data_IF_314010992815
#
_entry.id   IF_314010992815
#
_cell.length_a   1.000
_cell.length_b   1.000
_cell.length_c   1.000
_cell.angle_alpha   90.00
_cell.angle_beta   90.00
_cell.angle_gamma   90.00
#
_symmetry.space_group_name_H-M   'P 1'
#
loop_
_entity.id
_entity.type
_entity.pdbx_description
1 polymer ?
#
# COMPACT_ATOMS: atom_id res chain seq x y z
N UNK A 1 -15.82 -20.36 7.30
CA UNK A 1 -15.03 -20.56 6.10
C UNK A 1 -13.70 -20.99 6.23
N UNK A 2 -13.46 -22.25 5.76
CA UNK A 2 -11.53 -22.38 5.84
C UNK A 2 -10.58 -22.21 4.53
N UNK A 3 -9.96 -21.58 4.30
CA UNK A 3 -8.86 -21.22 3.49
C UNK A 3 -7.94 -21.80 3.82
N UNK A 4 -7.25 -22.12 2.88
CA UNK A 4 -5.54 -23.00 3.37
C UNK A 4 -4.78 -21.80 1.92
N UNK A 5 -3.86 -20.89 2.44
CA UNK A 5 -3.00 -20.31 1.66
C UNK A 5 -1.49 -21.01 1.63
N UNK A 6 -0.82 -21.26 0.38
CA UNK A 6 0.40 -22.00 0.46
C UNK A 6 1.43 -20.50 0.28
N UNK A 7 2.10 -19.96 1.29
CA UNK A 7 3.42 -19.13 0.87
C UNK A 7 4.90 -19.35 0.74
N UNK A 8 4.78 -19.25 -0.60
CA UNK A 8 6.63 -19.68 -0.82
C UNK A 8 7.58 -18.70 -0.68
N UNK A 9 8.82 -18.82 -0.04
CA UNK A 9 9.62 -17.99 -0.08
C UNK A 9 10.32 -17.71 -1.57
N UNK A 10 10.19 -16.07 -2.06
CA UNK A 10 10.40 -15.74 -3.35
C UNK A 10 11.14 -14.39 -2.76
N UNK A 11 11.85 -14.27 -3.87
CA UNK A 11 12.79 -12.65 -3.50
C UNK A 11 12.17 -11.81 -4.64
N UNK A 12 11.35 -10.46 -4.22
CA UNK A 12 10.75 -9.86 -4.10
C UNK A 12 11.47 -8.97 -5.55
N UNK A 13 12.38 -9.07 -5.14
CA UNK A 13 13.20 -8.18 -6.30
C UNK A 13 13.87 -9.08 -7.78
N UNK A 14 13.50 -10.34 -7.65
CA UNK A 14 14.13 -11.16 -8.63
C UNK A 14 13.37 -10.87 -9.62
N UNK A 15 13.75 -9.59 -10.45
CA UNK A 15 13.06 -9.39 -11.78
C UNK A 15 13.82 -8.27 -12.33
N UNK A 16 13.71 -8.27 -13.70
CA UNK A 16 14.14 -7.38 -14.51
C UNK A 16 13.50 -6.46 -14.98
N UNK A 17 13.62 -5.12 -15.27
CA UNK A 17 12.63 -4.17 -16.00
C UNK A 17 12.63 -3.98 -17.50
N UNK A 18 11.50 -4.48 -17.94
CA UNK A 18 11.20 -4.35 -19.40
C UNK A 18 10.19 -3.47 -19.50
N UNK A 19 10.47 -2.92 -20.62
CA UNK A 19 12.17 -2.14 -21.40
C UNK A 19 12.19 -1.44 -20.49
N UNK A 20 13.88 -1.66 -20.62
CA UNK A 20 15.02 -0.92 -19.27
C UNK A 20 14.89 0.51 -18.76
N UNK A 21 13.85 1.08 -19.78
CA UNK A 21 13.81 2.83 -19.57
C UNK A 21 12.71 2.91 -18.22
N UNK A 22 11.85 1.94 -17.85
CA UNK A 22 11.14 1.61 -16.51
C UNK A 22 12.53 1.46 -15.35
N UNK A 23 13.21 1.56 -15.42
CA UNK A 23 14.03 1.99 -14.03
C UNK A 23 14.32 3.71 -14.13
N UNK A 24 13.82 4.25 -14.39
CA UNK A 24 13.72 5.60 -14.39
C UNK A 24 12.63 6.35 -14.24
N UNK A 25 12.26 7.41 -13.20
CA UNK A 25 10.78 8.07 -13.15
C UNK A 25 11.55 9.44 -14.05
N UNK A 26 10.44 10.32 -14.79
CA UNK A 26 8.73 9.46 -14.28
C UNK A 26 8.67 8.30 -15.26
N UNK A 27 7.70 7.24 -14.78
CA UNK A 27 7.52 5.85 -15.62
C UNK A 27 6.23 6.23 -16.72
N UNK A 28 6.44 5.86 -17.96
CA UNK A 28 5.70 5.97 -19.27
C UNK A 28 5.29 4.39 -19.28
N UNK A 29 4.05 4.56 -19.30
CA UNK A 29 3.41 2.70 -19.82
C UNK A 29 3.44 2.91 -21.34
N UNK A 30 3.64 1.31 -21.86
CA UNK A 30 3.07 1.23 -23.33
C UNK A 30 1.71 1.22 -23.35
N UNK A 31 0.94 1.75 -24.98
CA UNK A 31 -0.12 1.86 -24.62
C UNK A 31 -1.17 0.18 -24.48
N UNK A 32 -0.54 -0.34 -24.46
CA UNK A 32 -1.11 -1.94 -24.31
C UNK A 32 -1.52 -1.70 -22.69
N UNK A 33 -0.07 -1.92 -21.99
CA UNK A 33 -0.41 -1.26 -20.46
C UNK A 33 -1.02 -0.44 -19.99
N UNK A 34 -1.82 1.00 -20.68
CA UNK A 34 -2.38 1.72 -20.11
C UNK A 34 -3.87 1.44 -20.08
N UNK A 35 -4.11 0.54 -21.32
CA UNK A 35 -5.14 0.10 -21.14
C UNK A 35 -5.81 -0.63 -19.93
N UNK A 36 -5.13 -1.48 -19.37
CA UNK A 36 -4.82 -2.65 -18.65
C UNK A 36 -4.97 -1.54 -17.46
N UNK A 37 -4.02 -0.86 -17.09
CA UNK A 37 -3.68 -0.02 -15.72
C UNK A 37 -4.09 1.60 -15.81
N UNK A 38 -5.40 1.90 -16.84
CA UNK A 38 -5.67 3.06 -16.63
C UNK A 38 -6.10 3.28 -15.11
N UNK A 39 -7.31 2.47 -14.36
CA UNK A 39 -7.87 2.69 -12.88
C UNK A 39 -6.90 3.01 -12.25
N UNK A 40 -5.65 2.40 -12.27
CA UNK A 40 -4.38 2.33 -11.01
C UNK A 40 -3.55 3.77 -11.59
N UNK A 41 -3.71 4.00 -12.67
CA UNK A 41 -3.03 5.54 -12.50
C UNK A 41 -3.45 6.88 -12.17
N UNK A 42 -4.39 7.04 -11.68
CA UNK A 42 -5.39 7.90 -11.58
C UNK A 42 -4.40 8.83 -10.24
N UNK A 43 -4.89 9.84 -10.34
CA UNK A 43 -4.27 11.18 -9.75
C UNK A 43 -5.16 11.49 -8.62
N UNK A 44 -5.74 10.90 -8.00
CA UNK A 44 -6.71 11.01 -6.87
C UNK A 44 -6.09 10.91 -5.59
N UNK A 45 -6.21 11.97 -4.57
CA UNK A 45 -5.21 12.44 -3.55
C UNK A 45 -3.85 12.92 -3.87
N UNK A 46 -3.50 12.71 -4.93
CA UNK A 46 -2.16 13.88 -5.59
C UNK A 46 -2.39 15.26 -5.46
N UNK A 47 -1.89 15.67 -4.85
CA UNK A 47 -1.89 17.61 -4.49
C UNK A 47 -0.52 17.90 -4.75
N UNK A 48 -0.60 19.16 -4.76
CA UNK A 48 0.89 20.01 -5.60
C UNK A 48 1.99 19.11 -4.06
N UNK A 49 1.45 19.57 -3.15
CA UNK A 49 2.29 19.10 -2.10
C UNK A 49 3.47 17.53 -1.59
N UNK A 50 2.21 16.51 -1.95
CA UNK A 50 1.94 15.50 -1.90
C UNK A 50 3.36 15.04 -3.72
N UNK A 51 2.80 15.75 -4.93
CA UNK A 51 4.21 15.74 -5.92
C UNK A 51 5.11 16.34 -5.59
N UNK A 52 5.12 17.57 -5.31
CA UNK A 52 6.68 17.59 -5.01
C UNK A 52 7.10 17.50 -3.99
N UNK A 53 6.72 16.63 -2.57
CA UNK A 53 7.86 15.38 -1.96
C UNK A 53 8.14 14.15 -2.38
N UNK A 54 7.25 13.73 -3.75
CA UNK A 54 7.64 12.56 -4.36
C UNK A 54 8.58 12.79 -5.14
N UNK A 55 8.46 13.91 -6.22
CA UNK A 55 10.15 14.39 -7.03
C UNK A 55 11.58 14.70 -5.92
N UNK A 56 10.92 15.22 -5.04
CA UNK A 56 12.30 15.54 -4.13
C UNK A 56 13.00 13.89 -3.79
N UNK A 57 12.32 13.18 -3.44
CA UNK A 57 12.45 11.64 -3.09
C UNK A 57 13.13 11.45 -3.96
N UNK A 58 12.38 11.50 -5.15
CA UNK A 58 13.07 10.64 -6.66
C UNK A 58 14.00 11.58 -6.97
N UNK A 59 14.28 13.10 -6.74
CA UNK A 59 15.55 13.71 -7.05
C UNK A 59 16.94 12.59 -6.34
N UNK A 60 16.54 12.59 -5.04
CA UNK A 60 17.98 12.41 -4.24
C UNK A 60 18.72 10.97 -4.54
N UNK A 61 17.76 10.21 -4.94
CA UNK A 61 18.21 8.67 -5.34
C UNK A 61 18.23 8.81 -7.05
N UNK A 62 18.26 9.69 -7.71
CA UNK A 62 19.07 9.96 -9.15
C UNK A 62 18.00 9.43 -9.99
N UNK A 63 16.75 9.64 -9.23
CA UNK A 63 15.22 8.81 -10.32
C UNK A 63 15.34 7.76 -10.68
N UNK A 64 16.15 6.77 -9.83
CA UNK A 64 15.88 5.70 -10.23
C UNK A 64 14.45 5.12 -9.51
N UNK A 65 13.90 4.18 -10.26
CA UNK A 65 12.00 3.73 -9.97
C UNK A 65 12.52 2.50 -8.35
N UNK A 66 13.62 1.75 -8.70
CA UNK A 66 13.48 0.53 -7.55
C UNK A 66 14.38 1.55 -6.24
N UNK A 67 14.93 2.33 -6.42
CA UNK A 67 15.63 2.83 -5.51
C UNK A 67 14.53 4.04 -4.38
N UNK A 68 13.75 4.86 -5.56
CA UNK A 68 12.85 5.55 -5.21
C UNK A 68 11.43 5.02 -4.47
N UNK A 69 11.23 3.90 -4.66
CA UNK A 69 10.11 3.13 -3.69
C UNK A 69 10.96 2.19 -2.60
N UNK A 70 12.11 2.04 -2.82
CA UNK A 70 12.97 1.66 -1.16
C UNK A 70 12.80 3.18 -0.15
N UNK A 71 13.43 4.14 -0.92
CA UNK A 71 13.52 5.90 -0.27
C UNK A 71 12.56 5.54 0.47
N UNK A 72 10.94 5.81 -0.39
CA UNK A 72 9.44 6.06 0.13
C UNK A 72 9.46 5.61 0.77
N UNK A 73 9.75 3.66 1.31
CA UNK A 73 8.86 2.83 2.15
C UNK A 73 10.00 3.63 3.46
N UNK A 74 11.10 3.64 3.54
CA UNK A 74 12.05 3.62 4.53
C UNK A 74 11.66 5.39 4.82
N UNK A 75 11.00 6.39 3.81
CA UNK A 75 11.19 7.67 4.65
C UNK A 75 9.73 7.81 5.36
N UNK A 76 8.51 7.34 5.13
CA UNK A 76 7.07 7.16 5.53
C UNK A 76 7.27 6.38 7.42
N UNK A 77 8.22 5.01 6.98
CA UNK A 77 8.31 4.15 7.99
C UNK A 77 8.96 4.86 9.74
N UNK A 78 10.66 6.00 8.94
CA UNK A 78 11.17 6.29 9.59
C UNK A 78 10.85 7.66 10.54
N UNK A 79 9.39 8.70 9.64
CA UNK A 79 9.66 9.97 9.59
C UNK A 79 8.31 10.30 10.18
N UNK A 80 7.27 9.14 10.04
CA UNK A 80 5.63 9.14 10.43
C UNK A 80 5.49 8.48 11.92
N UNK A 81 4.78 8.80 12.88
CA UNK A 81 3.88 8.11 13.79
C UNK A 81 3.23 7.25 13.69
N UNK A 82 3.29 6.39 14.18
CA UNK A 82 2.00 5.36 14.13
C UNK A 82 1.13 5.43 14.96
N UNK A 83 -0.17 5.49 14.12
CA UNK A 83 -1.94 5.71 14.69
C UNK A 83 -2.87 4.85 14.92
N UNK A 84 -3.21 4.35 15.95
CA UNK A 84 -4.03 3.32 15.65
C UNK A 84 -5.49 3.68 15.59
N UNK A 85 -5.80 3.09 14.67
CA UNK A 85 -7.10 3.53 14.43
C UNK A 85 -8.04 2.42 13.93
N UNK A 86 -8.66 2.16 15.04
CA UNK A 86 -10.07 1.06 14.27
C UNK A 86 -11.17 1.11 13.51
N UNK A 87 -11.63 2.60 13.25
CA UNK A 87 -13.04 2.67 12.21
C UNK A 87 -12.27 4.29 10.96
N UNK A 88 -13.11 3.91 10.41
CA UNK A 88 -13.05 5.25 9.33
C UNK A 88 -12.47 5.01 7.77
N UNK A 89 -12.18 5.53 6.77
CA UNK A 89 -12.06 5.60 5.98
C UNK A 89 -10.00 6.52 5.93
N UNK A 90 -9.59 5.69 4.86
CA UNK A 90 -8.26 6.57 4.96
C UNK A 90 -8.23 8.30 4.86
N UNK A 91 -7.34 8.41 5.69
CA UNK A 91 -6.91 10.32 5.81
C UNK A 91 -6.70 10.18 4.32
N UNK A 92 -6.66 11.70 3.81
CA UNK A 92 -6.11 12.19 2.70
C UNK A 92 -4.28 11.51 2.59
N UNK A 93 -4.09 11.33 1.86
CA UNK A 93 -2.34 12.08 1.34
C UNK A 93 -1.71 12.99 1.62
N UNK A 94 -2.37 13.84 1.39
CA UNK A 94 -1.98 15.27 1.58
C UNK A 94 -1.61 15.58 3.69
N UNK A 95 -3.17 14.99 3.94
CA UNK A 95 -3.19 15.13 5.36
C UNK A 95 -2.20 14.27 6.28
N UNK A 96 -1.92 13.53 6.21
CA UNK A 96 -0.77 12.02 6.27
C UNK A 96 0.32 12.71 6.38
N UNK A 97 0.88 13.53 4.54
CA UNK A 97 1.92 13.75 4.87
C UNK A 97 2.36 15.21 5.42
N UNK A 98 1.52 15.85 5.90
CA UNK A 98 0.93 17.23 6.40
C UNK A 98 1.86 16.71 7.95
N UNK A 99 0.73 15.78 8.63
CA UNK A 99 0.87 15.56 9.90
C UNK A 99 1.67 14.81 10.65
N UNK A 100 2.07 14.13 9.64
CA UNK A 100 3.82 13.65 9.73
C UNK A 100 2.61 11.97 10.85
N UNK A 101 1.96 11.74 10.52
CA UNK A 101 0.90 10.41 10.81
C UNK A 101 -0.40 9.46 10.82
N UNK A 102 -0.15 8.42 11.07
CA UNK A 102 -1.89 7.40 10.64
C UNK A 102 -1.21 6.39 10.81
N UNK A 103 -2.31 5.80 10.53
CA UNK A 103 -2.56 3.88 10.52
C UNK A 103 -2.07 3.21 8.94
N UNK A 104 -1.49 2.07 8.84
CA UNK A 104 -1.73 1.33 7.92
C UNK A 104 -2.15 1.88 6.60
N UNK A 105 -3.86 2.03 6.69
CA UNK A 105 -4.31 2.32 5.63
C UNK A 105 -3.93 3.74 4.86
N UNK A 106 -3.74 4.47 5.44
CA UNK A 106 -3.20 5.97 5.51
C UNK A 106 -2.39 6.12 5.13
N UNK A 107 -0.77 5.67 5.46
CA UNK A 107 0.01 4.94 4.62
C UNK A 107 0.33 4.53 3.38
N UNK A 108 -0.52 3.48 3.26
CA UNK A 108 -0.45 2.65 1.97
C UNK A 108 -1.24 3.80 0.87
N UNK A 109 -2.72 4.91 1.74
CA UNK A 109 -2.81 6.28 0.89
C UNK A 109 -1.83 7.04 0.20
N UNK A 110 -1.22 7.56 1.09
CA UNK A 110 0.24 8.27 0.67
C UNK A 110 1.37 7.80 -0.53
N UNK A 111 1.75 6.56 0.06
CA UNK A 111 2.62 6.15 -0.49
C UNK A 111 2.24 5.52 -1.97
N UNK A 112 0.74 5.24 -2.48
CA UNK A 112 0.20 5.40 -3.65
C UNK A 112 0.02 6.55 -4.43
N UNK A 113 -0.28 7.76 -3.64
CA UNK A 113 -0.35 9.23 -4.08
C UNK A 113 0.60 9.52 -4.76
N UNK A 114 1.95 9.20 -3.72
CA UNK A 114 3.53 9.80 -4.00
C UNK A 114 4.00 9.12 -5.60
N UNK A 115 3.40 7.62 -5.71
CA UNK A 115 3.92 6.79 -6.55
C UNK A 115 2.92 7.40 -8.17
N UNK A 116 1.85 7.53 -7.98
CA UNK A 116 0.96 7.81 -9.13
C UNK A 116 1.52 9.52 -9.25
N UNK A 117 2.21 10.40 -8.35
CA UNK A 117 2.41 11.46 -9.13
C UNK A 117 3.66 11.59 -10.00
N UNK A 118 4.70 10.10 -9.98
CA UNK A 118 5.51 10.14 -10.55
C UNK A 118 4.86 8.90 -12.23
N UNK A 119 4.03 8.28 -12.24
CA UNK A 119 3.42 7.76 -13.34
C UNK A 119 3.56 6.81 -13.02
N UNK A 120 3.71 5.78 -11.63
CA UNK A 120 3.61 4.58 -11.60
C UNK A 120 2.02 4.29 -10.96
N UNK A 121 1.56 3.18 -11.46
CA UNK A 121 0.37 1.96 -11.26
C UNK A 121 0.17 1.72 -9.89
N UNK A 122 -0.68 1.99 -8.94
CA UNK A 122 -0.87 1.35 -8.08
C UNK A 122 -2.00 0.84 -7.52
N UNK A 123 -2.19 -0.27 -6.74
CA UNK A 123 -3.30 -0.95 -6.18
C UNK A 123 -3.36 -0.68 -4.50
N UNK A 124 -4.30 0.01 -3.87
CA UNK A 124 -4.40 -0.58 -2.56
C UNK A 124 -4.56 -2.32 -2.43
N UNK A 125 -3.68 -2.80 -1.10
CA UNK A 125 -4.40 -4.34 -1.05
C UNK A 125 -4.71 -4.05 0.45
N UNK A 126 -5.78 -5.29 1.16
CA UNK A 126 -6.17 -5.56 2.53
C UNK A 126 -5.82 -6.70 2.61
N UNK A 127 -5.75 -7.39 3.80
CA UNK A 127 -5.03 -7.93 4.02
C UNK A 127 -4.92 -8.40 5.38
N UNK A 128 -4.01 -9.65 5.62
CA UNK A 128 -3.73 -9.84 7.06
C UNK A 128 -1.66 -9.85 7.11
N UNK A 129 -1.53 -9.13 8.15
CA UNK A 129 -0.22 -9.45 8.10
C UNK A 129 0.18 -10.31 9.12
N UNK A 130 1.08 -11.67 9.34
CA UNK A 130 1.41 -12.23 10.25
C UNK A 130 3.13 -12.05 11.00
N UNK A 131 2.89 -11.50 11.79
CA UNK A 131 4.38 -10.75 12.32
C UNK A 131 4.35 -10.23 13.39
N UNK A 132 5.50 -10.13 13.79
CA UNK A 132 5.66 -8.95 15.45
C UNK A 132 4.62 -7.52 15.29
N UNK A 133 3.41 -7.58 15.95
CA UNK A 133 2.48 -6.26 15.91
C UNK A 133 3.60 -5.73 16.89
N UNK A 134 2.83 -4.49 16.30
CA UNK A 134 3.47 -2.97 16.79
C UNK A 134 3.36 -3.08 18.52
N UNK A 135 4.48 -2.61 18.84
CA UNK A 135 4.51 -2.90 20.45
C UNK A 135 3.41 -2.44 21.25
N UNK A 136 2.65 -1.64 20.94
CA UNK A 136 1.09 -1.34 21.61
C UNK A 136 0.07 -2.10 21.67
N UNK A 137 0.37 -3.38 20.74
CA UNK A 137 -1.11 -4.06 20.32
C UNK A 137 -0.13 -5.83 21.02
N UNK A 138 -0.42 -5.94 22.20
CA UNK A 138 -0.02 -7.33 23.04
C UNK A 138 -0.94 -8.39 22.57
N UNK A 139 -0.23 -9.23 22.43
CA UNK A 139 -0.91 -11.05 22.12
C UNK A 139 -1.30 -10.99 20.13
N UNK A 140 -1.41 -10.29 19.99
CA UNK A 140 -2.09 -10.40 18.05
C UNK A 140 -0.83 -11.19 17.44
N UNK A 141 -0.95 -12.55 16.79
CA UNK A 141 0.31 -12.96 16.16
C UNK A 141 -0.04 -12.59 14.49
N UNK A 142 -1.36 -12.22 14.59
CA UNK A 142 -1.46 -11.54 13.22
C UNK A 142 -3.21 -10.44 13.30
N UNK A 143 -2.79 -9.62 11.97
CA UNK A 143 -3.97 -8.10 12.39
C UNK A 143 -4.14 -7.94 11.11
N UNK A 144 -5.66 -7.66 10.65
CA UNK A 144 -6.00 -6.62 9.89
C UNK A 144 -5.21 -5.83 9.02
N UNK A 145 -4.61 -5.79 8.15
CA UNK A 145 -3.58 -4.95 8.04
C UNK A 145 -3.98 -4.21 6.04
N UNK A 146 -2.97 -3.07 5.85
CA UNK A 146 -3.05 -2.59 4.54
C UNK A 146 -1.87 -2.22 3.95
N UNK A 147 -1.87 -2.25 2.45
CA UNK A 147 -0.31 -1.93 1.97
C UNK A 147 -0.25 -1.61 0.52
N UNK A 148 0.42 -1.20 -0.28
CA UNK A 148 0.65 -0.70 -1.26
C UNK A 148 1.05 -1.97 -2.42
N UNK A 149 0.80 -2.26 -3.88
CA UNK A 149 1.55 -2.82 -4.51
C UNK A 149 1.59 -1.94 -6.08
N UNK A 150 2.80 -2.17 -6.82
CA UNK A 150 2.80 -1.34 -7.17
C UNK A 150 3.37 -2.15 -8.54
N UNK A 151 2.90 -1.40 -9.93
CA UNK A 151 2.94 -2.14 -11.43
C UNK A 151 4.45 -1.47 -12.08
N UNK A 152 5.47 -2.75 -11.38
CA UNK A 152 6.69 -2.58 -12.44
C UNK A 152 6.68 -3.28 -13.81
N UNK A 153 7.21 -2.81 -15.00
CA UNK A 153 7.53 -3.61 -16.25
C UNK A 153 8.02 -4.27 -16.11
N UNK A 154 8.09 -5.89 -16.39
CA UNK A 154 8.83 -6.95 -15.77
C UNK A 154 8.88 -7.89 -14.54
N UNK A 155 8.60 -6.83 -13.68
CA UNK A 155 8.39 -7.70 -12.32
C UNK A 155 7.02 -7.45 -12.00
N UNK A 156 6.12 -7.18 -12.69
CA UNK A 156 4.30 -7.31 -12.14
C UNK A 156 4.03 -6.65 -10.78
N UNK A 157 3.22 -7.02 -10.47
CA UNK A 157 2.59 -6.36 -8.81
C UNK A 157 3.95 -6.60 -8.21
N UNK A 158 4.46 -5.93 -7.28
CA UNK A 158 5.03 -5.22 -6.05
C UNK A 158 4.68 -4.74 -5.01
N UNK A 159 4.65 -5.56 -4.02
CA UNK A 159 4.15 -4.95 -2.59
C UNK A 159 5.24 -3.90 -1.66
N UNK A 160 4.58 -3.09 -1.28
CA UNK A 160 5.73 -2.03 0.08
C UNK A 160 4.55 -1.77 1.11
N UNK A 161 5.30 -1.61 2.04
CA UNK A 161 4.60 -2.04 3.73
C UNK A 161 5.70 -0.99 4.25
N UNK A 162 5.38 0.04 3.93
CA UNK A 162 5.57 1.74 4.92
C UNK A 162 5.51 1.82 6.18
N UNK A 163 4.44 0.69 7.04
CA UNK A 163 4.06 0.50 7.95
C UNK A 163 5.36 -0.19 9.06
N UNK A 164 5.83 -1.49 8.20
CA UNK A 164 6.85 -2.66 8.84
C UNK A 164 8.06 -2.22 7.84
N UNK A 165 8.43 -1.27 7.21
CA UNK A 165 9.52 -1.19 6.42
C UNK A 165 10.22 -2.27 5.82
N UNK A 166 8.75 -3.13 5.26
CA UNK A 166 9.42 -4.05 4.16
C UNK A 166 8.60 -4.04 3.12
N UNK A 167 9.10 -5.69 1.80
CA UNK A 167 8.97 -5.79 0.69
C UNK A 167 8.21 -6.97 0.92
N UNK A 168 6.95 -6.65 0.34
CA UNK A 168 5.95 -7.61 0.68
C UNK A 168 6.03 -8.90 0.35
N UNK A 169 6.06 -10.31 1.01
CA UNK A 169 6.47 -11.47 0.99
C UNK A 169 5.56 -12.19 1.82
N UNK A 170 6.07 -13.51 2.54
CA UNK A 170 5.30 -14.37 2.87
C UNK A 170 4.80 -14.26 4.12
N UNK A 171 4.74 -13.31 4.60
CA UNK A 171 4.13 -12.78 6.20
C UNK A 171 2.46 -11.88 5.61
N UNK A 172 2.55 -11.55 4.46
CA UNK A 172 1.34 -10.63 3.81
C UNK A 172 0.86 -11.91 2.94
N UNK A 173 -0.33 -11.84 3.59
CA UNK A 173 -2.15 -12.56 3.11
C UNK A 173 -2.85 -11.80 2.41
N UNK A 174 -2.44 -11.45 1.26
CA UNK A 174 -3.56 -10.40 0.45
C UNK A 174 -4.94 -10.86 0.29
N UNK A 175 -6.20 -10.74 0.69
CA UNK A 175 -7.49 -10.87 0.77
C UNK A 175 -7.86 -9.85 -0.74
N UNK A 176 -8.09 -8.59 -0.82
CA UNK A 176 -8.47 -7.51 -1.71
C UNK A 176 -7.56 -6.99 -2.22
N UNK A 177 -7.98 -6.60 -3.62
CA UNK A 177 -7.15 -5.07 -4.06
C UNK A 177 -7.74 -4.70 -5.06
N UNK A 178 -7.58 -3.15 -4.95
CA UNK A 178 -8.36 -2.08 -5.52
C UNK A 178 -7.36 -1.00 -5.72
N UNK A 179 -7.90 -0.30 -6.88
CA UNK A 179 -7.05 1.09 -7.71
C UNK A 179 -8.16 2.02 -6.38
N UNK A 180 -9.20 2.00 -5.83
CA UNK A 180 -9.60 2.84 -5.00
C UNK A 180 -10.06 1.85 -3.37
N UNK A 181 -10.08 2.47 -2.18
CA UNK A 181 -10.39 1.76 -0.59
C UNK A 181 -11.11 1.46 -0.73
N UNK A 182 -12.24 2.68 -1.24
CA UNK A 182 -13.27 2.03 -0.59
C UNK A 182 -14.16 0.89 -1.48
N UNK A 183 -13.72 0.53 -2.32
CA UNK A 183 -14.35 -0.86 -3.27
C UNK A 183 -13.76 -2.43 -2.60
N UNK A 184 -13.13 -2.53 -1.72
CA UNK A 184 -12.51 -3.45 -1.03
C UNK A 184 -12.61 -3.22 0.56
N UNK A 185 -13.62 -2.44 0.85
CA UNK A 185 -13.99 -2.28 2.67
C UNK A 185 -14.78 -3.42 3.11
N UNK A 186 -14.36 -4.33 3.76
CA UNK A 186 -14.73 -5.00 4.69
C UNK A 186 -16.64 -5.38 4.61
N UNK A 187 -16.95 -4.23 4.80
CA UNK A 187 -18.70 -3.68 5.56
C UNK A 187 -18.77 -2.49 4.87
N UNK A 188 -19.60 -1.82 3.88
CA UNK A 188 -20.06 -0.71 3.74
C UNK A 188 -21.30 -0.70 3.21
N UNK A 189 -21.95 0.76 3.88
CA UNK A 189 -23.44 0.63 3.42
C UNK A 189 -23.82 1.75 4.52
N UNK A 190 -25.50 2.47 4.42
CA UNK A 190 -26.09 3.16 5.24
C UNK A 190 -27.05 3.09 5.53
N UNK A 191 -27.03 3.46 7.14
CA UNK A 191 -28.38 3.28 7.88
C UNK A 191 -29.22 4.33 8.06
N UNK A 192 -30.34 4.48 8.15
CA UNK A 192 -31.26 5.48 8.39
C UNK A 192 -32.19 4.88 9.42
N UNK A 193 -32.58 5.09 10.60
CA UNK A 193 -33.11 5.71 11.73
C UNK A 193 -32.15 5.18 13.20
N UNK A 194 -33.40 5.32 14.17
CA UNK A 194 -32.20 4.77 15.37
C UNK A 194 -32.15 3.68 15.71
N UNK A 195 -30.60 3.30 15.68
CA UNK A 195 -30.07 1.56 15.70
C UNK A 195 -28.64 1.71 16.37
N UNK A 196 -28.26 1.07 16.58
CA UNK A 196 -27.08 0.30 17.43
C UNK A 196 -26.53 -0.85 16.84
N UNK A 197 -25.59 -0.70 15.94
CA UNK A 197 -24.66 -1.90 15.07
C UNK A 197 -23.12 -2.18 15.86
N UNK A 198 -23.56 -3.47 16.29
CA UNK A 198 -22.24 -3.98 16.46
C UNK A 198 -21.29 -4.91 15.73
N UNK A 199 -20.27 -5.36 14.90
CA UNK A 199 -19.60 -6.38 14.23
C UNK A 199 -18.58 -6.70 15.08
N UNK A 200 -18.82 -8.38 15.68
CA UNK A 200 -17.70 -8.92 16.08
C UNK A 200 -17.06 -10.06 14.89
N UNK A 201 -15.37 -10.17 15.16
CA UNK A 201 -15.41 -10.64 13.57
C UNK A 201 -13.89 -11.38 14.64
N UNK A 202 -13.90 -13.11 13.84
CA UNK A 202 -13.23 -13.94 15.18
C UNK A 202 -12.53 -14.60 13.92
N UNK A 203 -11.07 -14.53 13.48
CA UNK A 203 -9.72 -14.57 12.77
C UNK A 203 -8.93 -15.66 13.26
N UNK A 204 -8.69 -16.70 12.94
CA UNK A 204 -7.49 -17.77 13.24
C UNK A 204 -6.38 -18.30 12.09
N UNK A 205 -5.32 -17.63 12.43
CA UNK A 205 -4.41 -18.01 11.10
C UNK A 205 -3.21 -19.12 11.86
N UNK A 206 -3.21 -20.02 11.91
CA UNK A 206 -1.84 -21.26 12.13
C UNK A 206 -1.32 -21.23 10.70
N UNK A 207 0.11 -20.79 11.22
CA UNK A 207 1.19 -21.57 10.36
C UNK A 207 1.45 -22.78 10.29
N UNK A 208 1.17 -23.64 9.24
CA UNK A 208 1.08 -25.48 9.57
C UNK A 208 2.56 -25.56 8.71
#
# INVERSE_FOLDING_TARGET
>A
MNAVVETTEFNPFDFVYFPFESKTLPLNYTHSYQKTLSPYLGQEGVSTLVEQTARQIASQVKWNTSSFLSELNEFIFKQFAYEIREEGAPNSAEYTLVNRRGSCRDYAVLFSAMCRALGLATRFVSGYYVGIAPVDVPNQTHHLHAWVEVYLPGGGWRGYDPTQHEVVAGNHIPLAASCLPEEITPVFGSYRGSASSELITEVIIDRV
#
